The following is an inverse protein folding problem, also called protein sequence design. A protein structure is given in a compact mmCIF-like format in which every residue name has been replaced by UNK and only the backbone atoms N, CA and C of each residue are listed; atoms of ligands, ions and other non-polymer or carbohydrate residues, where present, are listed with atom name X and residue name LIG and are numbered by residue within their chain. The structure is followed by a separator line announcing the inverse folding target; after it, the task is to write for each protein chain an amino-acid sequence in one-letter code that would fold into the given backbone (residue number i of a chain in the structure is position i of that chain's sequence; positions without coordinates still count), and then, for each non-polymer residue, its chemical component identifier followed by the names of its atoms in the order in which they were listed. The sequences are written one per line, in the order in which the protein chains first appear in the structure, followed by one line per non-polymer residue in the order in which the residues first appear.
data_IF_378846033339
#
_entry.id   IF_378846033339
#
_cell.length_a   1.000
_cell.length_b   1.000
_cell.length_c   1.000
_cell.angle_alpha   90.00
_cell.angle_beta   90.00
_cell.angle_gamma   90.00
#
_symmetry.space_group_name_H-M   'P 1'
#
loop_
_entity.id
_entity.type
_entity.pdbx_description
1 polymer ?
#
# COMPACT_ATOMS: atom_id res chain seq x y z
N UNK A 1 11.07 11.08 -6.04
CA UNK A 1 10.35 9.22 -6.30
C UNK A 1 9.87 9.26 -7.33
N UNK A 2 8.86 9.92 -7.53
CA UNK A 2 7.84 9.36 -8.61
C UNK A 2 8.64 9.63 -10.09
N UNK A 3 9.62 10.62 -9.99
CA UNK A 3 10.25 10.69 -11.49
C UNK A 3 10.88 9.70 -11.67
N UNK A 4 11.77 9.12 -10.67
CA UNK A 4 12.68 8.04 -10.90
C UNK A 4 11.89 6.80 -11.01
N UNK A 5 10.82 6.31 -10.68
CA UNK A 5 10.15 5.34 -11.35
C UNK A 5 9.30 5.69 -11.84
N UNK A 6 9.20 6.66 -13.19
CA UNK A 6 8.20 6.77 -13.99
C UNK A 6 9.78 6.45 -15.45
N UNK A 7 10.87 7.34 -15.16
CA UNK A 7 12.20 6.79 -15.81
C UNK A 7 12.50 5.61 -15.76
N UNK A 8 12.27 4.83 -14.76
CA UNK A 8 12.67 3.52 -14.91
C UNK A 8 11.89 2.46 -15.58
N UNK A 9 10.81 2.55 -15.36
CA UNK A 9 9.78 1.88 -16.19
C UNK A 9 9.61 2.23 -17.41
N UNK A 10 10.45 3.10 -18.48
CA UNK A 10 10.02 3.94 -19.31
C UNK A 10 11.51 3.49 -20.30
N UNK A 11 12.58 4.08 -19.59
CA UNK A 11 13.75 3.52 -20.10
C UNK A 11 14.28 2.08 -20.11
N UNK A 12 13.57 1.23 -19.08
CA UNK A 12 13.81 -0.31 -18.48
C UNK A 12 12.81 -0.67 -20.08
N UNK A 13 12.37 -0.14 -20.96
CA UNK A 13 11.58 -0.43 -22.27
C UNK A 13 10.10 -1.53 -21.96
N UNK A 14 9.59 -1.77 -20.43
CA UNK A 14 8.56 -2.59 -20.14
C UNK A 14 7.53 -1.26 -20.06
N UNK A 15 7.25 -0.15 -20.19
CA UNK A 15 6.36 0.60 -20.45
C UNK A 15 6.52 1.75 -21.81
N UNK A 16 6.18 1.56 -22.85
CA UNK A 16 6.41 2.23 -24.15
C UNK A 16 6.26 3.62 -24.12
N UNK A 17 5.26 4.08 -23.31
CA UNK A 17 4.55 5.58 -23.11
C UNK A 17 4.58 5.93 -21.99
N UNK A 18 5.36 7.48 -21.78
CA UNK A 18 5.71 8.20 -20.90
C UNK A 18 4.48 8.31 -20.18
N UNK A 19 3.02 8.26 -20.64
CA UNK A 19 1.39 8.87 -20.27
C UNK A 19 1.15 7.44 -19.10
N UNK A 20 1.89 6.44 -19.75
CA UNK A 20 0.81 4.88 -19.40
C UNK A 20 1.95 4.64 -18.38
N UNK A 21 3.28 5.17 -18.17
CA UNK A 21 4.38 5.31 -17.13
C UNK A 21 3.97 6.08 -15.77
N UNK A 22 3.23 7.26 -16.39
CA UNK A 22 3.08 7.86 -15.31
C UNK A 22 1.75 7.48 -14.68
N UNK A 23 0.90 7.15 -15.35
CA UNK A 23 -0.51 6.55 -14.85
C UNK A 23 -0.15 5.44 -13.75
N UNK A 24 0.34 4.60 -14.02
CA UNK A 24 0.95 2.94 -13.59
C UNK A 24 1.66 3.68 -11.94
N UNK A 25 2.41 4.82 -12.12
CA UNK A 25 3.07 5.34 -10.87
C UNK A 25 2.22 5.76 -10.21
N UNK A 26 1.60 6.45 -10.81
CA UNK A 26 0.07 7.25 -9.91
C UNK A 26 -0.52 6.36 -9.28
N UNK A 27 -1.57 5.25 -10.05
CA UNK A 27 -2.00 4.59 -9.41
C UNK A 27 -1.30 3.77 -8.46
N UNK A 28 -0.05 3.24 -8.18
CA UNK A 28 0.67 2.96 -7.14
C UNK A 28 1.04 3.75 -6.34
N UNK A 29 1.16 5.13 -6.13
CA UNK A 29 1.27 5.76 -4.79
C UNK A 29 0.15 6.07 -4.18
N UNK A 30 -1.40 6.22 -5.03
CA UNK A 30 -2.49 6.81 -4.42
C UNK A 30 -3.39 5.52 -4.07
N UNK A 31 -2.54 4.15 -4.24
CA UNK A 31 -3.33 3.28 -3.12
C UNK A 31 -4.60 2.63 -4.67
N UNK A 32 -4.65 2.74 -5.38
CA UNK A 32 -5.80 2.74 -6.59
C UNK A 32 -5.93 1.21 -6.94
N UNK A 33 -4.39 0.96 -7.59
CA UNK A 33 -4.01 -0.25 -7.71
C UNK A 33 -5.07 -1.03 -9.56
N UNK A 34 -4.79 0.64 -9.96
CA UNK A 34 -5.83 0.25 -11.96
C UNK A 34 -4.26 -0.02 -12.24
N UNK A 35 -4.17 -0.90 -13.00
CA UNK A 35 -3.43 -1.18 -14.03
C UNK A 35 -3.24 -1.38 -15.15
N UNK A 36 -2.58 -0.95 -16.31
CA UNK A 36 -2.33 -0.89 -17.81
C UNK A 36 -1.57 -2.29 -18.29
N UNK A 37 -0.87 -2.71 -17.32
CA UNK A 37 -0.05 -4.06 -17.84
C UNK A 37 -0.76 -5.23 -18.13
N UNK A 38 -0.88 -5.86 -19.48
CA UNK A 38 -1.34 -6.72 -19.93
C UNK A 38 -0.56 -8.05 -19.70
N UNK A 39 0.56 -7.88 -18.95
CA UNK A 39 1.77 -9.34 -18.89
C UNK A 39 2.11 -8.91 -17.89
N UNK A 40 1.92 -9.23 -16.46
CA UNK A 40 2.85 -9.21 -15.41
C UNK A 40 4.10 -10.09 -15.14
N UNK A 41 4.09 -11.21 -15.29
CA UNK A 41 4.40 -12.43 -14.87
C UNK A 41 5.56 -12.41 -15.88
N UNK A 42 5.48 -11.86 -16.89
CA UNK A 42 6.83 -11.69 -17.76
C UNK A 42 7.91 -10.30 -17.41
N UNK A 43 8.04 -9.43 -16.11
CA UNK A 43 8.03 -8.49 -15.85
C UNK A 43 9.14 -9.42 -14.53
N UNK A 44 10.40 -8.17 -14.74
CA UNK A 44 11.27 -8.69 -13.39
C UNK A 44 10.90 -8.31 -12.02
N UNK A 45 11.37 -9.65 -11.29
CA UNK A 45 10.90 -9.25 -10.00
C UNK A 45 11.22 -7.79 -9.21
N UNK A 46 12.16 -7.11 -9.70
CA UNK A 46 12.35 -6.01 -9.52
C UNK A 46 11.43 -4.78 -9.22
N UNK A 47 10.59 -4.87 -10.76
CA UNK A 47 9.97 -4.34 -11.07
C UNK A 47 8.21 -4.38 -10.50
N UNK A 48 8.28 -5.43 -10.14
CA UNK A 48 6.86 -6.03 -9.26
C UNK A 48 7.12 -5.92 -7.70
N UNK A 49 8.32 -5.77 -7.45
CA UNK A 49 8.81 -5.45 -5.79
C UNK A 49 8.23 -3.62 -5.48
N UNK A 50 8.77 -3.20 -7.06
CA UNK A 50 9.04 -1.92 -6.60
C UNK A 50 7.23 -1.26 -7.16
N UNK A 51 6.81 -2.08 -7.52
CA UNK A 51 5.07 -1.92 -7.73
C UNK A 51 4.59 -2.30 -6.06
N UNK A 52 4.51 -2.82 -5.62
CA UNK A 52 4.23 -3.39 -4.61
C UNK A 52 4.51 -2.30 -3.39
N UNK A 53 6.22 -2.03 -3.45
CA UNK A 53 6.17 -0.95 -2.23
C UNK A 53 5.74 0.60 -2.56
N UNK A 54 5.86 1.09 -3.73
CA UNK A 54 5.11 2.43 -4.16
C UNK A 54 3.40 2.51 -3.18
N UNK A 55 2.89 1.01 -3.36
CA UNK A 55 1.43 1.10 -2.79
C UNK A 55 1.76 0.91 -1.43
N UNK A 56 2.22 0.01 -0.55
CA UNK A 56 2.55 0.14 0.91
C UNK A 56 3.35 1.87 1.15
N UNK A 57 4.14 2.23 0.45
CA UNK A 57 4.73 3.82 0.99
C UNK A 57 3.30 4.46 0.96
N UNK A 58 2.48 4.67 -0.43
CA UNK A 58 1.33 5.32 -0.22
C UNK A 58 0.49 5.41 0.44
N UNK A 59 -0.04 4.11 0.95
CA UNK A 59 -0.72 3.94 1.75
C UNK A 59 -0.70 4.59 3.57
N UNK A 60 0.98 4.44 3.51
CA UNK A 60 1.22 5.28 4.54
C UNK A 60 1.49 6.71 4.30
N UNK A 61 1.69 7.16 3.28
CA UNK A 61 1.65 8.83 2.62
C UNK A 61 0.74 9.23 3.02
N UNK A 62 -0.28 9.01 2.72
CA UNK A 62 -1.22 10.44 3.31
C UNK A 62 -1.39 10.53 4.62
N UNK A 63 -1.40 9.52 5.40
CA UNK A 63 -0.89 9.57 6.91
C UNK A 63 -0.05 10.72 7.14
N UNK A 64 1.28 10.46 6.75
CA UNK A 64 2.42 11.24 7.25
C UNK A 64 2.27 12.43 6.69
N UNK A 65 2.31 12.59 5.54
CA UNK A 65 1.76 14.10 4.94
C UNK A 65 1.12 14.83 5.21
N UNK A 66 -0.21 14.47 5.80
CA UNK A 66 -0.96 14.94 6.65
C UNK A 66 -0.69 15.68 7.90
N UNK A 67 0.22 14.67 8.70
CA UNK A 67 0.52 14.92 10.03
C UNK A 67 1.53 16.09 10.16
N UNK A 68 2.70 16.09 9.39
CA UNK A 68 3.88 16.95 8.67
C UNK A 68 2.86 18.29 8.17
N UNK A 69 2.58 18.19 7.36
CA UNK A 69 2.50 19.54 6.29
C UNK A 69 1.34 20.14 7.59
N UNK A 70 0.19 19.20 8.08
CA UNK A 70 -1.31 20.43 8.51
C UNK A 70 -0.54 21.21 9.88
N UNK A 71 0.88 20.89 10.65
CA UNK A 71 1.34 22.11 11.60
C UNK A 71 1.95 23.37 10.66
N UNK A 72 2.35 22.90 9.76
CA UNK A 72 2.86 24.22 8.44
C UNK A 72 1.80 25.59 8.69
N UNK A 73 0.20 24.77 8.55
CA UNK A 73 -0.38 25.51 7.50
C UNK A 73 -1.09 26.52 8.75
N UNK A 74 -0.62 26.15 10.51
CA UNK A 74 -0.95 26.93 11.06
C UNK A 74 -2.46 26.54 10.97
N UNK A 75 -3.12 25.61 10.96
CA UNK A 75 -4.22 25.29 11.02
C UNK A 75 -4.16 23.69 11.89
N UNK A 76 -5.17 24.18 13.09
CA UNK A 76 -4.79 23.29 14.03
C UNK A 76 -4.90 21.59 13.62
N UNK A 77 -3.97 20.69 13.54
CA UNK A 77 -3.62 19.54 12.81
C UNK A 77 -4.89 18.39 13.31
N UNK A 78 -5.37 18.74 14.56
CA UNK A 78 -6.08 18.15 15.11
C UNK A 78 -7.70 17.58 14.44
N UNK A 79 -7.86 19.05 13.71
CA UNK A 79 -9.40 19.72 13.11
C UNK A 79 -9.46 18.71 11.74
N UNK A 80 -8.37 18.24 10.84
CA UNK A 80 -8.42 17.72 9.67
C UNK A 80 -8.22 16.10 10.35
N UNK A 81 -7.77 15.93 11.00
CA UNK A 81 -7.23 14.44 10.71
C UNK A 81 -9.27 14.08 12.04
N UNK A 82 -9.37 15.06 12.97
CA UNK A 82 -10.64 14.43 13.20
C UNK A 82 -11.77 14.62 12.13
N UNK A 83 -11.78 15.34 10.82
CA UNK A 83 -12.67 15.21 10.12
C UNK A 83 -12.64 14.24 8.95
N UNK A 84 -11.90 13.51 9.06
CA UNK A 84 -11.28 12.18 8.24
C UNK A 84 -11.63 11.27 8.83
N UNK A 85 -11.50 11.27 10.34
CA UNK A 85 -11.23 9.55 10.98
C UNK A 85 -13.15 10.49 11.60
N UNK A 86 -13.84 9.17 10.55
CA UNK A 86 -15.42 9.39 10.42
C UNK A 86 -15.28 8.66 12.04
N UNK A 87 -15.05 8.44 13.17
CA UNK A 87 -15.86 7.58 14.14
C UNK A 87 -16.08 8.08 15.10
N UNK A 88 -17.18 7.74 16.23
CA UNK A 88 -17.83 8.34 17.34
C UNK A 88 -16.72 9.02 18.67
N UNK A 89 -15.59 8.53 18.39
CA UNK A 89 -14.82 8.97 19.64
C UNK A 89 -13.91 10.13 19.96
N UNK A 90 -14.44 11.43 20.76
CA UNK A 90 -13.76 11.95 20.55
C UNK A 90 -12.56 11.76 21.80
N UNK A 91 -11.99 11.14 21.62
CA UNK A 91 -11.10 10.77 22.56
C UNK A 91 -9.70 11.39 22.52
N UNK A 92 -9.68 11.94 23.39
CA UNK A 92 -8.26 13.03 23.18
C UNK A 92 -6.91 12.58 22.61
N UNK A 93 -6.38 13.08 21.26
CA UNK A 93 -5.31 12.64 20.67
C UNK A 93 -4.36 13.08 21.21
N UNK A 94 -3.25 12.19 22.05
CA UNK A 94 -2.41 12.50 22.85
C UNK A 94 -1.17 13.79 22.00
N UNK A 95 -1.31 14.77 22.88
CA UNK A 95 -0.57 16.40 22.52
C UNK A 95 0.71 15.75 21.19
N UNK A 96 1.02 14.93 21.29
CA UNK A 96 2.75 14.77 20.75
C UNK A 96 2.45 13.92 19.58
N UNK A 97 2.12 14.64 18.58
CA UNK A 97 2.09 14.10 16.89
C UNK A 97 2.97 13.46 16.73
N UNK A 98 4.10 12.90 16.87
CA UNK A 98 5.37 12.57 16.41
C UNK A 98 5.03 10.97 17.16
N UNK A 99 4.20 10.70 18.30
CA UNK A 99 4.16 9.37 19.12
C UNK A 99 3.56 8.81 18.65
N UNK A 100 1.94 9.45 18.70
CA UNK A 100 0.78 8.79 17.52
C UNK A 100 1.67 8.72 16.32
N UNK A 101 2.08 9.12 15.47
CA UNK A 101 2.62 8.43 13.81
C UNK A 101 3.88 7.37 14.13
N UNK A 102 4.60 7.14 15.15
CA UNK A 102 5.11 5.71 15.54
C UNK A 102 4.14 4.93 15.45
N UNK A 103 3.37 4.99 16.33
CA UNK A 103 2.31 3.68 17.27
C UNK A 103 1.46 3.86 15.48
N UNK A 104 0.92 4.53 14.71
CA UNK A 104 0.32 3.91 13.53
C UNK A 104 1.63 3.22 12.58
N UNK A 105 2.50 3.68 12.20
CA UNK A 105 3.42 3.24 11.80
C UNK A 105 4.11 1.51 12.07
N UNK A 106 3.99 1.25 13.22
CA UNK A 106 4.42 0.09 14.30
C UNK A 106 3.04 -0.83 14.03
N UNK A 107 1.61 -0.30 14.43
CA UNK A 107 0.93 -1.28 13.91
C UNK A 107 0.92 -1.85 12.40
N UNK A 108 0.92 -0.94 11.41
CA UNK A 108 0.73 -1.22 10.08
C UNK A 108 2.29 -2.21 9.38
N UNK A 109 3.17 -1.86 10.09
CA UNK A 109 4.12 -2.62 9.88
C UNK A 109 4.02 -3.94 10.16
N UNK A 110 3.27 -4.06 11.46
CA UNK A 110 3.40 -5.22 12.29
C UNK A 110 1.96 -6.33 11.43
N UNK A 111 1.03 -5.47 11.43
CA UNK A 111 0.29 -6.21 10.46
C UNK A 111 0.51 -6.82 8.58
N UNK A 112 1.94 -5.96 8.39
CA UNK A 112 2.05 -6.67 7.15
C UNK A 112 3.13 -7.68 7.16
N UNK A 113 3.78 -8.11 8.80
CA UNK A 113 4.56 -8.17 8.68
C UNK A 113 4.05 -9.77 9.15
N UNK A 114 2.71 -10.01 9.93
CA UNK A 114 2.00 -10.97 10.36
C UNK A 114 1.11 -11.06 8.87
N UNK A 115 0.58 -10.52 7.83
CA UNK A 115 0.23 -11.07 6.70
C UNK A 115 1.40 -12.20 5.79
N UNK A 116 2.77 -11.51 5.97
CA UNK A 116 3.36 -12.01 5.15
C UNK A 116 3.63 -13.69 5.66
N UNK A 117 3.79 -13.47 7.13
CA UNK A 117 4.39 -15.16 7.43
C UNK A 117 2.82 -15.87 7.76
N UNK A 118 1.93 -15.59 7.51
CA UNK A 118 0.47 -16.01 7.25
C UNK A 118 0.14 -16.49 5.77
N UNK A 119 0.70 -15.56 4.54
CA UNK A 119 0.37 -16.03 3.20
C UNK A 119 1.73 -17.03 2.86
N UNK A 120 3.07 -17.50 3.62
CA UNK A 120 4.00 -18.01 3.28
C UNK A 120 3.56 -19.04 4.02
N UNK A 121 3.11 -19.44 5.26
CA UNK A 121 2.21 -20.88 5.70
C UNK A 121 1.11 -21.11 4.69
N UNK A 122 0.34 -20.45 4.14
CA UNK A 122 -0.61 -20.75 2.78
C UNK A 122 0.04 -21.68 1.45
N UNK A 123 1.48 -21.20 1.48
CA UNK A 123 1.94 -21.99 0.46
C UNK A 123 2.80 -20.70 -0.78
N UNK A 124 1.96 -19.73 -0.69
CA UNK A 124 2.66 -18.73 -1.60
C UNK A 124 4.25 -18.78 -1.41
N UNK A 125 5.05 -18.32 -2.24
CA UNK A 125 6.22 -17.50 -2.64
C UNK A 125 6.81 -16.58 -1.60
N UNK A 126 7.48 -16.52 -0.53
CA UNK A 126 8.51 -15.53 0.01
C UNK A 126 8.40 -14.28 -0.50
N UNK A 127 8.31 -14.08 -2.48
CA UNK A 127 8.43 -12.94 -2.88
C UNK A 127 7.60 -12.40 -3.18
N UNK A 128 6.29 -13.32 -3.48
CA UNK A 128 4.79 -12.78 -3.64
C UNK A 128 3.84 -13.04 -2.49
N UNK A 129 4.08 -13.52 -1.08
CA UNK A 129 4.04 -13.45 -0.11
C UNK A 129 4.05 -11.89 0.15
N UNK A 130 5.00 -11.17 0.15
CA UNK A 130 5.80 -9.89 0.56
C UNK A 130 5.05 -8.81 -0.35
N UNK A 131 5.18 -9.22 -1.45
CA UNK A 131 4.45 -8.39 -2.63
C UNK A 131 3.14 -8.09 -2.25
N UNK A 132 2.16 -8.91 -2.23
CA UNK A 132 0.62 -9.33 -1.58
C UNK A 132 0.65 -8.67 -0.31
N UNK A 133 1.25 -8.77 0.48
CA UNK A 133 0.90 -8.15 2.31
C UNK A 133 1.32 -6.64 1.67
N UNK A 134 2.34 -6.46 0.65
CA UNK A 134 2.40 -4.35 0.83
C UNK A 134 1.19 -4.35 0.24
N UNK A 135 0.61 -4.71 -0.49
CA UNK A 135 -0.51 -4.35 -2.11
C UNK A 135 -1.85 -4.78 -0.97
N UNK A 136 -1.95 -5.36 0.11
CA UNK A 136 -3.15 -6.10 0.97
C UNK A 136 -3.49 -4.68 1.91
N UNK A 137 -2.65 -4.87 2.49
CA UNK A 137 -2.55 -3.38 3.99
C UNK A 137 -2.45 -2.22 3.40
N UNK A 138 -1.77 -2.13 2.27
CA UNK A 138 -1.92 -0.45 1.68
C UNK A 138 -3.68 -0.84 0.89
N UNK A 139 -4.48 -1.62 0.69
CA UNK A 139 -5.78 -2.03 0.41
C UNK A 139 -5.37 -1.34 -1.40
N UNK A 140 -4.14 -1.31 -1.84
CA UNK A 140 -4.21 -1.04 -3.32
C UNK A 140 -4.58 -2.56 -4.20
N UNK A 141 -4.38 -3.15 -4.46
CA UNK A 141 -4.95 -4.47 -4.84
C UNK A 141 -3.96 -4.73 -6.28
N UNK A 142 -2.43 -3.83 -6.19
CA UNK A 142 -1.55 -5.14 -7.47
C UNK A 142 -1.24 -6.19 -7.20
N UNK A 143 -1.17 -7.06 -8.08
CA UNK A 143 -0.71 -8.09 -7.85
C UNK A 143 1.04 -8.41 -8.55
N UNK A 144 1.56 -9.23 -8.63
CA UNK A 144 2.33 -10.05 -9.19
C UNK A 144 1.97 -11.32 -10.19
N UNK A 145 0.97 -11.46 -9.98
CA UNK A 145 0.38 -12.44 -11.11
C UNK A 145 -0.87 -11.72 -11.27
N UNK A 146 -1.19 -12.49 -12.97
CA UNK A 146 -2.36 -11.45 -13.95
C UNK A 146 -3.41 -11.94 -13.28
N UNK A 147 -4.20 -13.23 -13.17
CA UNK A 147 -4.95 -13.69 -12.08
C UNK A 147 -5.03 -13.65 -10.54
N UNK A 148 -4.48 -12.46 -10.58
CA UNK A 148 -3.91 -12.16 -8.69
C UNK A 148 -4.42 -13.31 -8.09
N UNK A 149 -5.37 -13.36 -6.80
CA UNK A 149 -5.13 -14.16 -5.74
C UNK A 149 -6.00 -15.18 -6.43
N UNK A 150 -6.71 -15.12 -7.32
CA UNK A 150 -7.41 -16.71 -8.04
C UNK A 150 -6.19 -17.52 -8.21
N UNK A 151 -5.36 -17.59 -8.88
CA UNK A 151 -3.87 -18.18 -9.20
C UNK A 151 -3.64 -19.19 -7.95
N UNK A 152 -3.39 -18.64 -7.13
CA UNK A 152 -2.90 -19.53 -6.29
C UNK A 152 -4.07 -20.81 -5.22
N UNK A 153 -5.48 -21.11 -6.06
CA UNK A 153 -6.77 -21.83 -6.00
C UNK A 153 -6.77 -22.14 -4.03
N UNK A 154 -6.38 -21.69 -3.52
CA UNK A 154 -6.50 -21.63 -1.83
C UNK A 154 -7.89 -20.96 -1.45
N UNK A 155 -8.47 -21.49 -0.57
CA UNK A 155 -9.11 -20.78 0.28
C UNK A 155 -8.88 -20.56 1.22
N UNK A 156 -7.98 -20.82 2.26
CA UNK A 156 -6.92 -20.03 2.66
C UNK A 156 -6.72 -19.16 2.86
N UNK A 157 -5.62 -18.41 1.62
CA UNK A 157 -5.14 -17.32 1.22
C UNK A 157 -6.15 -16.14 1.07
N UNK A 158 -7.35 -16.97 0.75
CA UNK A 158 -8.64 -15.90 0.34
C UNK A 158 -9.24 -15.46 1.62
N UNK A 159 -9.44 -16.53 2.28
CA UNK A 159 -10.13 -15.96 3.81
C UNK A 159 -8.86 -14.54 4.53
N UNK A 160 -7.65 -15.46 4.46
CA UNK A 160 -6.46 -14.60 5.17
C UNK A 160 -6.36 -13.00 4.61
N UNK A 161 -6.09 -13.23 3.35
CA UNK A 161 -6.24 -12.10 2.52
C UNK A 161 -7.73 -10.67 2.83
N UNK A 162 -8.65 -11.64 2.81
CA UNK A 162 -10.02 -10.98 3.15
C UNK A 162 -9.98 -10.20 4.57
N UNK A 163 -10.22 -11.56 5.42
CA UNK A 163 -9.70 -10.63 6.50
C UNK A 163 -8.82 -9.49 6.57
N UNK A 164 -7.20 -9.42 6.19
CA UNK A 164 -6.83 -8.22 6.29
C UNK A 164 -7.09 -6.82 5.77
N UNK A 165 -7.50 -7.42 4.42
CA UNK A 165 -8.00 -6.32 3.92
C UNK A 165 -9.37 -5.43 4.70
N UNK A 166 -10.31 -6.32 5.29
CA UNK A 166 -11.42 -5.85 6.00
C UNK A 166 -10.73 -5.01 7.57
N UNK A 167 -9.91 -5.50 7.95
CA UNK A 167 -8.87 -5.02 9.16
C UNK A 167 -8.05 -3.68 8.72
N UNK A 168 -7.28 -3.61 7.54
CA UNK A 168 -6.91 -2.30 7.11
C UNK A 168 -7.88 -1.64 6.67
N UNK A 169 -8.95 -1.80 6.31
CA UNK A 169 -9.77 -0.99 5.81
C UNK A 169 -10.76 -0.34 6.99
N UNK A 170 -10.65 -0.86 8.13
CA UNK A 170 -10.73 -0.25 9.69
C UNK A 170 -10.43 0.92 9.90
N UNK A 171 -10.58 2.22 9.73
CA UNK A 171 -9.73 3.74 10.52
C UNK A 171 -9.27 3.30 11.61
N UNK A 172 -8.21 3.77 11.36
CA UNK A 172 -6.97 3.70 12.80
C UNK A 172 -7.25 5.19 13.64
#
# INVERSE_FOLDING_TARGET
GSEMCIRDSYIGGYIPSITDAFFETMSGFSSTGATIMNNIESMPHGILFWRAMTQWIGGLGIVFFTIAVLPIFGMGGIQVFAAEASGPTHDKVHPRIGVTAKWIWGIYAGMTGTLIVLLVFGGMSVFDSICHAFTTTSTGGFSTKQASIEYYHSPYIDYVISIFMFLSGINF
#
